data_IF_340175727346
#
_entry.id   IF_340175727346
#
_cell.length_a   1.000
_cell.length_b   1.000
_cell.length_c   1.000
_cell.angle_alpha   90.00
_cell.angle_beta   90.00
_cell.angle_gamma   90.00
#
_symmetry.space_group_name_H-M   'P 1'
#
loop_
_entity.id
_entity.type
_entity.pdbx_description
1 polymer ?
#
# COMPACT_ATOMS: atom_id res chain seq x y z
N UNK A 1 -19.89 -16.32 9.20
CA UNK A 1 -19.95 -15.67 10.46
C UNK A 1 -18.40 -15.06 10.54
N UNK A 2 -17.58 -14.25 10.23
CA UNK A 2 -16.02 -14.09 10.81
C UNK A 2 -15.85 -14.09 12.20
N UNK A 3 -15.85 -15.04 12.51
CA UNK A 3 -15.59 -15.04 13.88
C UNK A 3 -14.85 -13.12 14.75
N UNK A 4 -15.21 -12.48 15.56
CA UNK A 4 -15.01 -11.60 15.78
C UNK A 4 -13.75 -11.00 16.41
N UNK A 5 -13.71 -12.00 16.87
CA UNK A 5 -12.10 -12.35 17.73
C UNK A 5 -10.79 -12.46 16.64
N UNK A 6 -11.04 -13.02 15.53
CA UNK A 6 -10.12 -13.22 14.46
C UNK A 6 -10.15 -11.71 14.10
N UNK A 7 -10.77 -11.45 13.59
CA UNK A 7 -11.25 -9.66 13.17
C UNK A 7 -10.15 -8.87 13.66
N UNK A 8 -10.41 -8.80 14.70
CA UNK A 8 -9.72 -7.93 15.58
C UNK A 8 -8.02 -8.32 15.30
N UNK A 9 -7.82 -9.38 15.98
CA UNK A 9 -6.81 -9.90 15.66
C UNK A 9 -5.53 -9.81 14.54
N UNK A 10 -6.51 -9.43 13.17
CA UNK A 10 -6.17 -9.40 12.10
C UNK A 10 -5.55 -8.21 12.11
N UNK A 11 -6.73 -7.08 12.29
CA UNK A 11 -6.54 -5.51 12.55
C UNK A 11 -5.50 -5.37 13.23
N UNK A 12 -5.09 -5.73 14.40
CA UNK A 12 -4.26 -5.37 15.36
C UNK A 12 -2.79 -5.75 14.54
N UNK A 13 -2.72 -6.76 13.94
CA UNK A 13 -1.91 -7.45 13.37
C UNK A 13 -1.26 -6.56 11.92
N UNK A 14 -2.33 -6.56 11.02
CA UNK A 14 -2.06 -5.13 10.12
C UNK A 14 -1.49 -3.89 10.63
N UNK A 15 -2.17 -3.22 11.66
CA UNK A 15 -1.45 -2.42 11.87
C UNK A 15 0.12 -2.25 12.31
N UNK A 16 0.29 -3.67 13.35
CA UNK A 16 2.27 -3.21 13.40
C UNK A 16 2.45 -3.80 12.33
N UNK A 17 2.11 -4.99 11.45
CA UNK A 17 3.10 -4.55 10.45
C UNK A 17 3.21 -3.92 9.51
N UNK A 18 2.33 -3.11 9.33
CA UNK A 18 2.54 -1.27 8.39
C UNK A 18 2.94 -0.61 8.68
N UNK A 19 3.12 -0.30 10.47
CA UNK A 19 3.85 0.46 11.17
C UNK A 19 5.49 -0.09 10.62
N UNK A 20 5.80 -1.12 11.02
CA UNK A 20 6.91 -2.32 10.74
C UNK A 20 7.51 -1.65 9.07
N UNK A 21 6.41 -1.70 8.58
CA UNK A 21 6.95 -1.19 6.67
C UNK A 21 7.67 -0.25 6.76
N UNK A 22 6.49 0.86 7.66
CA UNK A 22 6.76 2.02 7.45
C UNK A 22 8.30 2.60 7.64
N UNK A 23 8.51 1.88 8.89
CA UNK A 23 9.35 2.30 9.53
C UNK A 23 10.93 2.21 8.70
N UNK A 24 10.71 0.46 8.40
CA UNK A 24 11.90 -0.06 7.40
C UNK A 24 12.00 1.11 6.14
N UNK A 25 10.92 1.39 5.31
CA UNK A 25 11.11 1.87 4.20
C UNK A 25 11.62 3.63 4.76
N UNK A 26 10.90 4.18 6.07
CA UNK A 26 11.71 5.49 6.06
C UNK A 26 13.57 4.76 6.31
N UNK A 27 13.87 4.13 7.18
CA UNK A 27 15.29 3.89 6.74
C UNK A 27 15.85 3.50 5.43
N UNK A 28 15.38 2.76 5.03
CA UNK A 28 15.83 2.78 3.11
C UNK A 28 16.18 3.67 1.92
N UNK A 29 15.00 4.52 2.66
CA UNK A 29 14.94 6.22 2.15
C UNK A 29 16.34 7.18 2.62
N UNK A 30 16.66 6.82 3.98
CA UNK A 30 17.85 7.12 4.20
C UNK A 30 19.48 7.31 4.24
N UNK A 31 19.22 5.97 3.33
CA UNK A 31 20.56 5.13 3.44
C UNK A 31 21.02 5.87 1.78
N UNK A 32 22.71 5.77 2.38
CA UNK A 32 23.29 6.46 0.97
C UNK A 32 23.17 6.05 -0.23
N UNK A 33 22.82 5.17 -0.45
CA UNK A 33 22.85 4.96 -2.11
C UNK A 33 20.99 6.00 -2.54
N UNK A 34 20.42 6.26 -2.04
CA UNK A 34 19.39 6.51 -2.49
C UNK A 34 19.72 8.36 -2.43
N UNK A 35 20.61 8.95 -1.55
CA UNK A 35 21.05 10.50 -1.39
C UNK A 35 22.16 10.80 -2.79
N UNK A 36 23.02 10.08 -2.84
CA UNK A 36 24.38 10.56 -3.76
C UNK A 36 23.62 10.93 -5.11
N UNK A 37 22.91 10.52 -5.78
CA UNK A 37 22.56 10.67 -7.28
C UNK A 37 21.40 11.64 -7.36
N UNK A 38 21.73 12.38 -7.56
CA UNK A 38 20.84 13.58 -8.06
C UNK A 38 19.52 13.62 -8.56
N UNK A 39 19.81 12.64 -9.86
CA UNK A 39 18.51 12.00 -10.88
C UNK A 39 18.02 10.99 -10.70
N UNK A 40 18.48 9.93 -9.26
CA UNK A 40 18.06 8.98 -8.92
C UNK A 40 17.40 9.10 -7.78
N UNK A 41 17.08 9.99 -7.25
CA UNK A 41 16.92 10.32 -5.92
C UNK A 41 15.01 10.56 -5.43
N UNK A 42 14.61 10.84 -6.95
CA UNK A 42 13.05 10.38 -7.20
C UNK A 42 12.83 9.04 -7.65
N UNK A 43 13.74 8.10 -8.57
CA UNK A 43 13.68 7.07 -9.41
C UNK A 43 13.37 5.75 -8.59
N UNK A 44 14.47 5.87 -7.13
CA UNK A 44 14.96 5.16 -6.37
C UNK A 44 13.41 4.74 -5.38
N UNK A 45 13.24 5.50 -4.70
CA UNK A 45 11.82 5.25 -3.78
C UNK A 45 10.73 4.76 -5.13
N UNK A 46 10.38 5.76 -6.25
CA UNK A 46 9.51 5.23 -7.34
C UNK A 46 9.23 3.45 -7.70
N UNK A 47 11.01 3.03 -7.98
CA UNK A 47 11.13 1.54 -8.43
C UNK A 47 10.96 0.49 -6.76
N UNK A 48 11.56 1.14 -5.56
CA UNK A 48 11.19 0.51 -4.39
C UNK A 48 9.51 0.51 -4.14
N UNK A 49 8.87 1.09 -4.37
CA UNK A 49 7.03 1.12 -4.82
C UNK A 49 6.72 0.16 -5.37
N UNK A 50 7.02 0.44 -6.79
CA UNK A 50 6.55 -0.22 -7.79
C UNK A 50 6.82 -2.37 -7.59
N UNK A 51 8.28 -1.90 -6.74
CA UNK A 51 8.59 -3.78 -6.34
C UNK A 51 7.95 -4.30 -5.20
N UNK A 52 7.71 -3.51 -4.05
CA UNK A 52 6.90 -3.70 -3.28
C UNK A 52 5.84 -3.77 -3.44
N UNK A 53 4.58 -3.09 -4.29
CA UNK A 53 3.18 -3.08 -5.02
C UNK A 53 3.23 -4.45 -5.90
N UNK A 54 4.32 -4.49 -6.90
CA UNK A 54 4.19 -5.88 -7.71
C UNK A 54 4.45 -7.21 -6.68
N UNK A 55 5.01 -7.08 -6.19
CA UNK A 55 5.48 -8.54 -4.84
C UNK A 55 3.89 -8.19 -4.23
N UNK A 56 2.72 -7.82 -3.66
CA UNK A 56 1.92 -7.57 -2.81
C UNK A 56 0.76 -8.16 -3.92
N UNK A 57 0.68 -7.24 -4.56
CA UNK A 57 0.29 -7.68 -6.34
C UNK A 57 0.63 -9.02 -6.50
N UNK A 58 1.63 -9.72 -6.58
CA UNK A 58 1.75 -11.14 -7.36
C UNK A 58 1.28 -12.23 -6.20
N UNK A 59 1.51 -12.16 -4.61
CA UNK A 59 1.05 -12.86 -3.72
C UNK A 59 -0.38 -13.05 -3.69
N UNK A 60 -1.59 -11.79 -3.87
CA UNK A 60 -2.79 -11.76 -4.03
C UNK A 60 -3.03 -12.45 -5.04
N UNK A 61 -2.60 -12.29 -6.26
CA UNK A 61 -2.76 -12.63 -7.60
C UNK A 61 -2.87 -14.32 -7.32
N UNK A 62 -1.58 -15.15 -6.96
CA UNK A 62 -1.48 -16.34 -6.71
C UNK A 62 -2.61 -17.26 -5.36
N UNK A 63 -2.95 -16.04 -4.44
CA UNK A 63 -3.98 -16.84 -3.50
C UNK A 63 -5.11 -16.76 -4.37
N UNK A 64 -5.70 -15.93 -4.98
CA UNK A 64 -7.09 -15.90 -6.24
C UNK A 64 -6.88 -16.70 -7.21
N UNK A 65 -5.93 -17.65 -7.41
CA UNK A 65 -5.27 -18.16 -8.39
C UNK A 65 -5.78 -19.79 -7.50
N UNK A 66 -5.07 -19.83 -6.70
CA UNK A 66 -5.12 -21.02 -5.69
C UNK A 66 -6.55 -21.24 -4.93
N UNK A 67 -7.44 -20.28 -4.67
CA UNK A 67 -8.77 -20.05 -4.07
C UNK A 67 -9.64 -20.38 -5.42
N UNK A 68 -9.41 -20.56 -6.39
CA UNK A 68 -10.16 -20.50 -7.92
C UNK A 68 -11.15 -19.49 -8.04
N UNK A 69 -10.96 -18.22 -7.40
CA UNK A 69 -11.91 -17.50 -7.42
C UNK A 69 -11.52 -16.33 -8.54
N UNK A 70 -10.99 -16.66 -9.96
CA UNK A 70 -10.15 -16.05 -10.92
C UNK A 70 -11.67 -15.38 -11.84
N UNK A 71 -12.26 -16.56 -11.84
CA UNK A 71 -13.42 -16.17 -12.51
C UNK A 71 -14.94 -15.14 -12.23
N UNK A 72 -14.36 -14.99 -10.54
CA UNK A 72 -15.17 -13.98 -9.86
C UNK A 72 -14.87 -12.81 -10.01
N UNK A 73 -13.58 -12.44 -9.80
CA UNK A 73 -12.73 -11.30 -10.26
C UNK A 73 -13.11 -10.63 -11.40
N UNK A 74 -12.81 -11.34 -12.40
CA UNK A 74 -12.99 -11.14 -14.28
C UNK A 74 -14.40 -10.77 -14.17
N UNK A 75 -15.24 -11.54 -13.38
CA UNK A 75 -17.17 -10.73 -13.68
C UNK A 75 -16.87 -9.44 -12.66
N UNK A 76 -16.53 -9.01 -12.14
CA UNK A 76 -16.49 -7.67 -10.89
C UNK A 76 -15.67 -7.30 -11.80
N UNK A 77 -14.78 -6.84 -12.44
CA UNK A 77 -14.36 -6.15 -13.10
C UNK A 77 -14.80 -5.59 -14.51
N UNK A 78 -16.18 -6.25 -14.78
CA UNK A 78 -16.89 -5.52 -15.97
C UNK A 78 -18.15 -5.03 -15.41
N UNK A 79 -18.56 -5.02 -14.29
CA UNK A 79 -19.55 -4.22 -13.28
C UNK A 79 -18.93 -2.49 -13.63
N UNK A 80 -19.80 -1.45 -13.42
CA UNK A 80 -19.83 -0.07 -13.19
C UNK A 80 -19.11 -0.31 -11.47
N UNK A 81 -19.44 -0.49 -10.50
CA UNK A 81 -18.33 -0.89 -9.19
C UNK A 81 -17.25 -1.01 -9.55
N UNK A 82 -16.42 -2.19 -10.77
CA UNK A 82 -15.68 -2.40 -10.65
C UNK A 82 -14.54 -1.76 -11.29
N UNK A 83 -15.58 -1.06 -12.64
CA UNK A 83 -14.89 0.24 -13.18
C UNK A 83 -14.24 1.07 -12.08
N UNK A 84 -14.78 1.95 -11.40
CA UNK A 84 -14.91 2.64 -10.39
C UNK A 84 -13.58 1.80 -9.47
N UNK A 85 -13.76 1.41 -9.09
CA UNK A 85 -12.81 0.53 -8.40
C UNK A 85 -11.31 0.59 -8.80
N UNK A 86 -11.49 -0.11 -10.37
CA UNK A 86 -9.74 0.82 -11.24
C UNK A 86 -9.63 1.91 -11.40
N UNK A 87 -10.77 3.03 -11.12
CA UNK A 87 -9.99 4.07 -11.64
C UNK A 87 -9.44 4.78 -10.68
N UNK A 88 -10.06 4.01 -8.65
CA UNK A 88 -9.68 4.54 -7.51
C UNK A 88 -7.92 3.80 -7.41
N UNK A 89 -7.97 2.51 -8.08
CA UNK A 89 -6.81 2.05 -7.56
C UNK A 89 -5.82 2.61 -8.36
N UNK A 90 -6.01 3.35 -9.46
CA UNK A 90 -4.46 4.20 -10.39
C UNK A 90 -4.19 5.09 -9.57
N UNK A 91 -5.27 5.66 -9.36
CA UNK A 91 -4.98 6.79 -8.18
C UNK A 91 -4.73 6.49 -6.49
N UNK A 92 -5.30 5.92 -6.08
CA UNK A 92 -4.70 5.70 -4.67
C UNK A 92 -2.99 4.47 -4.74
N UNK A 93 -3.08 3.84 -5.57
CA UNK A 93 -1.62 3.03 -5.79
C UNK A 93 -0.86 3.74 -6.49
N UNK A 94 -0.11 4.51 -7.51
CA UNK A 94 0.92 5.18 -7.86
C UNK A 94 1.20 6.57 -6.92
N UNK A 95 -0.13 6.84 -6.94
CA UNK A 95 -0.28 8.32 -6.54
C UNK A 95 -0.15 8.79 -5.02
N UNK A 96 -1.41 7.80 -4.17
CA UNK A 96 -1.11 7.46 -3.20
C UNK A 96 0.00 6.99 -2.56
N UNK A 97 0.88 6.23 -3.02
CA UNK A 97 1.53 5.52 -2.45
C UNK A 97 3.34 6.40 -2.27
N UNK A 98 3.21 6.74 -3.80
CA UNK A 98 4.15 8.20 -4.22
C UNK A 98 4.06 9.32 -3.20
N UNK A 99 2.85 9.48 -3.12
CA UNK A 99 3.01 10.60 -1.73
C UNK A 99 3.32 10.22 -0.46
N UNK A 100 3.10 9.10 0.13
CA UNK A 100 3.07 8.41 1.46
C UNK A 100 4.88 8.33 1.62
N UNK A 101 5.37 7.76 0.09
CA UNK A 101 6.95 7.98 0.67
C UNK A 101 7.83 8.90 0.54
N UNK A 102 6.89 10.84 0.08
CA UNK A 102 7.50 11.79 -0.11
C UNK A 102 7.10 12.46 1.67
N UNK A 103 5.97 11.96 2.32
CA UNK A 103 5.63 12.20 3.30
C UNK A 103 6.64 11.46 4.26
N UNK A 104 6.83 10.16 4.00
CA UNK A 104 8.13 10.08 5.36
C UNK A 104 9.26 10.50 4.84
N UNK A 105 10.27 10.98 3.75
CA UNK A 105 10.86 11.69 3.22
C UNK A 105 10.89 13.07 4.02
N UNK A 106 9.82 13.79 4.11
CA UNK A 106 10.18 14.90 4.42
C UNK A 106 9.73 15.47 5.98
N UNK A 107 8.60 14.46 6.50
CA UNK A 107 8.51 14.61 7.74
C UNK A 107 8.57 13.42 8.81
N UNK A 108 8.94 12.29 8.18
CA UNK A 108 9.43 10.72 8.46
C UNK A 108 8.75 9.80 9.22
N UNK A 109 8.99 8.86 9.12
CA UNK A 109 8.18 7.34 9.27
C UNK A 109 7.30 7.75 10.60
N UNK A 110 7.58 7.97 11.73
CA UNK A 110 6.29 7.92 12.74
C UNK A 110 5.04 9.19 12.57
N UNK A 111 5.42 10.57 11.74
CA UNK A 111 4.41 11.32 11.79
C UNK A 111 3.44 10.93 10.68
N UNK A 112 4.20 10.27 9.61
CA UNK A 112 3.57 9.75 8.28
C UNK A 112 2.72 8.55 8.58
N UNK A 113 2.81 8.40 9.38
CA UNK A 113 1.92 6.83 9.62
C UNK A 113 0.77 7.09 10.62
N UNK A 114 0.94 8.03 11.31
CA UNK A 114 0.16 8.92 12.02
C UNK A 114 -0.90 9.22 11.50
N UNK A 115 -0.76 10.55 10.61
CA UNK A 115 -1.12 11.24 9.93
C UNK A 115 -2.42 10.19 8.98
N UNK A 116 -1.42 9.18 8.31
CA UNK A 116 -2.73 8.22 7.26
C UNK A 116 -3.79 7.63 8.12
N UNK A 117 -3.22 7.14 8.94
CA UNK A 117 -4.33 6.86 10.09
C UNK A 117 -5.95 7.29 10.01
N UNK A 118 -5.84 8.64 9.66
CA UNK A 118 -6.90 9.58 9.75
C UNK A 118 -7.73 9.03 8.34
N UNK A 119 -7.22 8.34 7.39
CA UNK A 119 -8.23 8.63 5.96
C UNK A 119 -9.39 7.73 6.19
N UNK A 120 -9.51 6.24 6.86
CA UNK A 120 -10.29 6.20 7.37
C UNK A 120 -11.68 7.02 7.43
N UNK A 121 -11.79 7.65 8.48
CA UNK A 121 -12.47 8.78 8.85
C UNK A 121 -12.94 9.77 7.99
N UNK A 122 -11.88 10.03 7.46
CA UNK A 122 -12.38 11.00 5.92
C UNK A 122 -12.85 10.47 5.11
N UNK A 123 -12.65 9.24 5.24
CA UNK A 123 -13.38 8.30 3.44
C UNK A 123 -15.20 7.90 4.23
N UNK A 124 -15.24 8.08 5.44
CA UNK A 124 -16.52 7.52 5.69
C UNK A 124 -17.67 8.80 5.78
N UNK A 125 -17.15 9.94 5.66
CA UNK A 125 -18.15 10.87 5.36
C UNK A 125 -18.44 11.22 3.56
#
# INVERSE_FOLDING_TARGET
MINKNRGLLSGVMSGVLWGLDTTLTGIILNMSLFIKVQKTILLAPFVGVFLHDMFSSLWVFLYIISTKQLTLVLKSLKTRSGKVICMAAILGGPVGMAAYLMAIKYIGAGYTASISAIYPALGSF
#
